data_IF_571403701323
#
_entry.id   IF_571403701323
#
_cell.length_a   1.000
_cell.length_b   1.000
_cell.length_c   1.000
_cell.angle_alpha   90.00
_cell.angle_beta   90.00
_cell.angle_gamma   90.00
#
_symmetry.space_group_name_H-M   'P 1'
#
loop_
_entity.id
_entity.type
_entity.pdbx_description
1 polymer ?
#
# COMPACT_ATOMS: atom_id res chain seq x y z
N UNK A 1 15.05 4.89 -13.29
CA UNK A 1 14.91 4.06 -12.41
C UNK A 1 14.54 2.60 -13.13
N UNK A 2 14.40 1.62 -13.08
CA UNK A 2 13.75 0.41 -13.41
C UNK A 2 12.23 0.76 -13.00
N UNK A 3 11.02 0.48 -13.70
CA UNK A 3 9.65 0.84 -13.39
C UNK A 3 8.91 -0.57 -13.98
N UNK A 4 8.14 -0.78 -13.69
CA UNK A 4 6.91 -2.15 -13.19
C UNK A 4 8.19 -3.20 -13.09
N UNK A 5 8.56 -3.16 -12.41
CA UNK A 5 9.72 -4.75 -12.18
C UNK A 5 9.31 -5.01 -10.58
N UNK A 6 9.91 -6.32 -10.32
CA UNK A 6 10.22 -6.69 -8.62
C UNK A 6 11.60 -6.16 -8.49
N UNK A 7 11.91 -5.55 -7.20
CA UNK A 7 12.74 -5.20 -6.29
C UNK A 7 12.38 -5.62 -5.23
N UNK A 8 13.30 -6.45 -4.77
CA UNK A 8 14.00 -7.10 -3.36
C UNK A 8 14.73 -6.12 -2.85
N UNK A 9 14.24 -6.23 -1.21
CA UNK A 9 14.76 -5.20 -0.43
C UNK A 9 16.23 -6.41 0.36
N UNK A 10 17.40 -5.74 0.96
CA UNK A 10 18.30 -6.71 1.82
C UNK A 10 17.52 -7.55 3.20
N UNK A 11 16.20 -7.23 2.92
CA UNK A 11 15.04 -7.61 4.46
C UNK A 11 14.19 -8.64 3.52
N UNK A 12 14.60 -8.77 2.60
CA UNK A 12 13.34 -9.76 1.52
C UNK A 12 12.22 -9.42 1.61
N UNK A 13 12.03 -8.25 1.55
CA UNK A 13 10.51 -7.50 1.58
C UNK A 13 10.87 -6.54 -0.16
N UNK A 14 9.55 -7.33 -1.08
CA UNK A 14 9.60 -7.26 -2.79
C UNK A 14 8.62 -5.86 -2.27
N UNK A 15 8.94 -5.15 -3.41
CA UNK A 15 8.02 -3.80 -3.80
C UNK A 15 8.26 -3.63 -5.47
N UNK A 16 7.19 -2.25 -5.96
CA UNK A 16 7.82 -2.35 -7.47
C UNK A 16 7.53 -0.38 -7.34
N UNK A 17 8.04 -0.21 -8.63
CA UNK A 17 8.08 1.33 -8.64
C UNK A 17 7.46 1.44 -10.79
N UNK A 18 6.31 2.48 -9.98
CA UNK A 18 5.61 2.94 -11.40
C UNK A 18 6.37 4.50 -11.61
N UNK A 19 6.17 4.82 -12.92
CA UNK A 19 6.33 6.06 -13.18
C UNK A 19 4.81 6.86 -13.81
N UNK A 20 4.54 7.77 -13.07
CA UNK A 20 3.21 8.90 -13.27
C UNK A 20 3.76 9.97 -13.74
N UNK A 21 3.74 10.81 -15.12
CA UNK A 21 4.52 11.65 -15.21
C UNK A 21 6.12 12.03 -14.60
N UNK A 22 6.17 13.11 -13.78
CA UNK A 22 7.48 13.00 -13.26
C UNK A 22 7.77 12.98 -11.87
N UNK A 23 6.83 12.02 -11.67
CA UNK A 23 7.01 10.93 -9.94
C UNK A 23 7.27 9.89 -10.74
N UNK A 24 7.60 9.07 -9.25
CA UNK A 24 8.23 8.02 -9.14
C UNK A 24 7.23 6.98 -7.85
N UNK A 25 6.45 6.88 -8.02
CA UNK A 25 5.72 5.62 -6.98
C UNK A 25 5.93 5.00 -6.56
N UNK A 26 6.26 4.56 -5.31
CA UNK A 26 6.67 3.54 -4.61
C UNK A 26 5.73 2.24 -4.05
N UNK A 27 5.60 1.06 -4.30
CA UNK A 27 4.00 0.41 -3.90
C UNK A 27 4.80 -0.64 -3.35
N UNK A 28 4.32 -1.37 -2.03
CA UNK A 28 4.83 -2.47 -1.30
C UNK A 28 4.57 -3.76 -2.11
N UNK A 29 4.53 -4.69 -1.87
CA UNK A 29 3.70 -6.29 -2.26
C UNK A 29 2.84 -6.48 -1.29
N UNK A 30 2.00 -5.68 -0.49
CA UNK A 30 0.78 -6.05 0.18
C UNK A 30 0.03 -4.80 0.04
N UNK A 31 -1.52 -4.83 0.36
CA UNK A 31 -2.32 -3.96 0.03
C UNK A 31 -2.16 -3.49 1.60
N UNK A 32 -2.57 -1.72 1.29
CA UNK A 32 -3.19 -0.92 2.21
C UNK A 32 -4.32 -1.20 2.78
N UNK A 33 -5.19 -1.65 3.87
CA UNK A 33 -6.72 -1.78 4.12
C UNK A 33 -7.07 -1.29 5.13
N UNK A 34 -8.04 -0.43 5.46
CA UNK A 34 -8.50 0.12 6.68
C UNK A 34 -9.98 0.04 6.59
N UNK A 35 -10.50 -0.69 5.71
CA UNK A 35 -12.17 -1.11 5.39
C UNK A 35 -12.67 -1.95 6.59
N UNK A 36 -11.98 -2.52 7.36
CA UNK A 36 -11.81 -3.06 8.81
C UNK A 36 -12.65 -2.10 9.77
N UNK A 37 -12.13 -0.66 10.00
CA UNK A 37 -12.25 0.03 10.71
C UNK A 37 -13.04 1.50 10.06
N UNK A 38 -13.78 1.22 9.02
CA UNK A 38 -14.79 2.32 7.72
C UNK A 38 -15.70 2.83 9.19
N UNK A 39 -16.19 1.95 10.06
CA UNK A 39 -17.47 2.35 11.49
C UNK A 39 -16.66 3.60 12.28
N UNK A 40 -15.67 3.62 12.71
CA UNK A 40 -14.91 4.08 13.60
C UNK A 40 -14.47 5.68 12.96
N UNK A 41 -14.23 4.96 11.55
CA UNK A 41 -13.63 6.34 10.66
C UNK A 41 -14.64 6.98 10.75
N UNK A 42 -16.08 6.77 10.54
CA UNK A 42 -17.24 7.56 9.88
C UNK A 42 -17.58 7.92 11.57
N UNK A 43 -17.35 7.45 12.48
CA UNK A 43 -17.90 7.89 13.92
C UNK A 43 -16.77 9.11 14.52
N UNK A 44 -15.86 9.04 13.67
CA UNK A 44 -14.89 10.44 13.78
C UNK A 44 -15.24 11.76 13.01
N UNK A 45 -16.17 10.93 12.34
CA UNK A 45 -16.63 12.48 11.21
C UNK A 45 -15.38 12.08 9.79
N UNK A 46 -15.00 10.92 9.26
CA UNK A 46 -14.63 10.31 7.94
C UNK A 46 -16.26 10.34 7.18
N UNK A 47 -15.74 10.59 5.72
CA UNK A 47 -17.29 10.81 4.86
C UNK A 47 -16.91 10.17 3.71
N UNK A 48 -15.99 10.32 3.08
CA UNK A 48 -15.51 9.68 1.90
C UNK A 48 -14.87 8.82 2.47
N UNK A 49 -14.55 7.26 1.36
CA UNK A 49 -13.33 6.34 1.28
C UNK A 49 -13.44 6.04 0.15
N UNK A 50 -12.09 6.22 -0.36
CA UNK A 50 -11.65 5.85 -1.57
C UNK A 50 -11.04 4.77 -1.90
N UNK A 51 -11.19 3.64 -2.50
CA UNK A 51 -10.65 2.69 -2.61
C UNK A 51 -9.29 2.86 -4.04
N UNK A 52 -8.19 2.40 -3.93
CA UNK A 52 -7.33 3.13 -5.37
C UNK A 52 -6.47 1.58 -5.53
N UNK A 53 -6.83 1.11 -6.57
CA UNK A 53 -6.67 -0.08 -7.25
C UNK A 53 -5.16 -0.52 -8.44
N UNK A 54 -4.22 0.18 -7.92
CA UNK A 54 -2.73 -0.19 -9.00
C UNK A 54 -2.93 -1.43 -9.45
N UNK A 55 -2.76 -1.44 -10.94
CA UNK A 55 -2.20 -2.95 -11.51
C UNK A 55 -0.82 -3.15 -11.22
N UNK A 56 -0.91 -4.89 -10.60
CA UNK A 56 0.23 -5.19 -10.19
C UNK A 56 0.85 -5.93 -11.38
N UNK A 57 2.36 -5.51 -11.31
CA UNK A 57 3.16 -6.55 -12.92
C UNK A 57 3.22 -7.84 -12.40
N UNK A 58 3.27 -8.41 -13.24
CA UNK A 58 3.28 -10.26 -13.45
C UNK A 58 3.99 -10.85 -12.55
N UNK A 59 5.24 -9.99 -11.97
CA UNK A 59 6.30 -10.86 -10.96
C UNK A 59 6.49 -10.55 -9.74
N UNK A 60 4.92 -9.75 -9.54
CA UNK A 60 4.75 -9.22 -8.29
C UNK A 60 3.84 -10.39 -7.61
N UNK A 61 3.85 -10.71 -6.23
CA UNK A 61 3.21 -11.90 -5.87
C UNK A 61 2.77 -10.86 -4.32
N UNK A 62 1.81 -10.69 -4.12
CA UNK A 62 1.23 -10.02 -3.07
C UNK A 62 0.84 -10.98 -1.83
N UNK A 63 1.88 -10.06 -0.67
CA UNK A 63 1.80 -10.98 0.21
C UNK A 63 0.19 -10.80 1.04
N UNK A 64 -0.06 -11.65 1.98
CA UNK A 64 -1.17 -11.65 2.64
C UNK A 64 -0.88 -10.61 4.24
N UNK A 65 -0.79 -9.77 4.37
CA UNK A 65 -0.92 -8.74 5.48
C UNK A 65 -2.28 -8.15 6.02
N UNK A 66 -1.84 -7.60 7.67
CA UNK A 66 -3.41 -6.87 7.56
C UNK A 66 -3.40 -5.23 7.22
N UNK A 67 -2.41 -5.02 6.62
CA UNK A 67 -2.48 -3.57 5.70
C UNK A 67 -2.85 -2.73 6.79
N UNK A 68 -2.84 -2.21 7.86
CA UNK A 68 -3.01 -1.62 8.71
C UNK A 68 -1.66 -0.52 8.90
N UNK A 69 -1.50 0.10 7.84
CA UNK A 69 -0.64 1.20 7.86
C UNK A 69 -0.66 2.28 8.80
N UNK A 70 -0.13 2.40 10.00
CA UNK A 70 0.00 3.50 11.45
C UNK A 70 -0.77 2.84 12.02
N UNK A 71 -1.79 2.24 12.04
CA UNK A 71 -2.95 2.52 12.74
C UNK A 71 -2.62 1.98 14.33
N UNK A 72 -1.73 1.10 14.66
CA UNK A 72 -1.27 0.85 16.19
C UNK A 72 0.03 1.41 16.54
N UNK A 73 0.14 2.85 15.91
CA UNK A 73 1.26 3.25 16.42
C UNK A 73 0.91 3.87 18.41
N UNK A 74 1.26 3.14 19.04
CA UNK A 74 1.77 4.01 20.22
C UNK A 74 2.87 5.19 19.80
N UNK A 75 1.89 6.24 20.09
CA UNK A 75 2.43 7.75 19.89
C UNK A 75 3.90 7.35 20.59
N UNK A 76 5.15 7.59 19.43
CA UNK A 76 6.62 7.93 19.81
C UNK A 76 6.80 9.01 21.15
#
# INVERSE_FOLDING_TARGET
>A
MPTNQKMTSPKNEDAWVAKYDSLYWLFPNWKLDLLFHQEMLQKAGFRMFVHLNEPIPKDIQLKKRPGLWNWQLNLL
#
